data_IF_151233213593
#
_entry.id   IF_151233213593
#
_cell.length_a   1.000
_cell.length_b   1.000
_cell.length_c   1.000
_cell.angle_alpha   90.00
_cell.angle_beta   90.00
_cell.angle_gamma   90.00
#
_symmetry.space_group_name_H-M   'P 1'
#
loop_
_entity.id
_entity.type
_entity.pdbx_description
1 polymer ?
#
# COMPACT_ATOMS: atom_id res chain seq x y z
N UNK A 1 -2.65 -1.48 -5.48
CA UNK A 1 -2.27 0.04 -5.19
C UNK A 1 -0.94 0.45 -5.11
N UNK A 2 -0.19 -0.03 -4.27
CA UNK A 2 1.28 0.60 -3.86
C UNK A 2 2.30 0.78 -5.10
N UNK A 3 2.90 -0.30 -6.08
CA UNK A 3 3.20 -0.21 -7.25
C UNK A 3 2.20 0.88 -8.38
N UNK A 4 1.38 1.12 -8.26
CA UNK A 4 0.33 1.59 -9.33
C UNK A 4 0.66 2.96 -9.14
N UNK A 5 0.87 3.32 -7.32
CA UNK A 5 0.66 4.49 -6.61
C UNK A 5 1.76 5.39 -7.07
N UNK A 6 3.27 4.79 -7.04
CA UNK A 6 4.98 4.65 -7.34
C UNK A 6 4.68 5.18 -9.07
N UNK A 7 4.54 4.10 -9.70
CA UNK A 7 4.74 4.54 -11.50
C UNK A 7 3.81 5.65 -11.01
N UNK A 8 2.58 6.34 -11.03
CA UNK A 8 2.12 7.26 -10.99
C UNK A 8 2.89 8.64 -10.18
N UNK A 9 3.74 8.70 -9.38
CA UNK A 9 4.11 9.56 -8.94
C UNK A 9 5.65 9.91 -9.13
N UNK A 10 6.07 8.92 -10.20
CA UNK A 10 7.61 9.16 -10.81
C UNK A 10 6.93 9.18 -12.22
N UNK A 11 5.82 9.68 -12.68
CA UNK A 11 4.87 10.03 -13.75
C UNK A 11 5.49 9.35 -15.13
N UNK A 12 5.37 8.05 -15.06
CA UNK A 12 5.78 6.80 -15.88
C UNK A 12 4.79 6.38 -16.72
N UNK A 13 4.99 6.22 -17.91
CA UNK A 13 3.56 5.33 -18.62
C UNK A 13 3.71 3.93 -18.30
N UNK A 14 2.55 3.14 -18.06
CA UNK A 14 2.52 2.16 -18.35
C UNK A 14 1.11 1.38 -18.52
N UNK A 15 0.85 -0.17 -18.77
CA UNK A 15 -0.35 -0.58 -18.86
C UNK A 15 -0.40 -1.10 -18.02
N UNK A 16 -2.43 -1.58 -17.54
CA UNK A 16 -2.56 -2.27 -16.67
C UNK A 16 -3.26 -3.72 -17.38
N UNK A 17 -2.87 -4.71 -17.04
CA UNK A 17 -3.03 -6.17 -17.69
C UNK A 17 -4.15 -6.65 -16.20
N UNK A 18 -5.66 -6.54 -15.79
CA UNK A 18 -5.69 -6.75 -14.99
C UNK A 18 -5.67 -8.50 -14.76
N UNK A 19 -5.91 -9.60 -13.41
CA UNK A 19 -5.44 -10.68 -13.97
C UNK A 19 -6.65 -11.14 -12.77
N UNK A 20 -7.85 -12.14 -12.90
CA UNK A 20 -8.99 -12.23 -12.18
C UNK A 20 -8.07 -13.51 -11.01
N UNK A 21 -8.40 -12.97 -9.61
CA UNK A 21 -8.25 -14.05 -9.17
C UNK A 21 -9.55 -14.73 -8.26
N UNK A 22 -10.26 -14.75 -8.29
CA UNK A 22 -11.48 -15.65 -8.28
C UNK A 22 -11.58 -16.67 -8.92
N UNK A 23 -10.90 -16.41 -10.63
CA UNK A 23 -10.94 -17.74 -11.85
C UNK A 23 -9.60 -18.06 -11.87
N UNK A 24 -8.87 -18.06 -10.35
CA UNK A 24 -7.31 -18.03 -10.22
C UNK A 24 -6.20 -18.29 -11.20
N UNK A 25 -6.30 -16.82 -12.54
CA UNK A 25 -5.94 -16.96 -13.95
C UNK A 25 -4.21 -16.50 -13.12
N UNK A 26 -3.92 -15.74 -12.19
CA UNK A 26 -2.69 -15.90 -11.36
C UNK A 26 -1.98 -17.11 -10.88
N UNK A 27 -2.56 -18.20 -10.75
CA UNK A 27 -2.23 -19.72 -11.17
C UNK A 27 -1.78 -20.20 -12.30
N UNK A 28 -2.27 -20.03 -13.54
CA UNK A 28 -2.05 -20.17 -14.99
C UNK A 28 -0.65 -20.38 -15.79
N UNK A 29 -0.43 -20.87 -16.53
CA UNK A 29 1.09 -21.04 -16.91
C UNK A 29 1.27 -19.68 -17.34
N UNK A 30 0.59 -19.26 -17.86
CA UNK A 30 1.09 -17.66 -18.47
C UNK A 30 1.49 -16.74 -17.34
N UNK A 31 0.47 -16.69 -16.67
CA UNK A 31 0.92 -15.91 -15.05
C UNK A 31 2.14 -15.90 -14.17
N UNK A 32 2.02 -17.51 -14.67
CA UNK A 32 3.54 -18.06 -13.76
C UNK A 32 4.92 -18.24 -14.69
N UNK A 33 4.62 -17.92 -15.86
CA UNK A 33 6.48 -17.47 -16.22
C UNK A 33 6.43 -16.12 -15.96
N UNK A 34 5.46 -15.38 -15.91
CA UNK A 34 5.81 -14.20 -15.72
C UNK A 34 6.03 -13.74 -13.85
N UNK A 35 5.51 -14.49 -13.27
CA UNK A 35 5.49 -14.04 -11.78
C UNK A 35 5.74 -14.86 -10.76
N UNK A 36 7.47 -14.72 -10.33
CA UNK A 36 7.74 -16.15 -9.73
C UNK A 36 7.20 -16.47 -8.61
N UNK A 37 6.50 -15.67 -7.82
CA UNK A 37 5.61 -15.92 -6.44
C UNK A 37 4.13 -15.90 -6.67
N UNK A 38 3.78 -16.38 -7.87
CA UNK A 38 2.39 -16.09 -8.78
C UNK A 38 1.34 -15.30 -7.59
N UNK A 39 1.29 -14.15 -8.05
CA UNK A 39 0.54 -13.26 -7.16
C UNK A 39 0.98 -11.87 -8.00
N UNK A 40 -0.65 -11.11 -7.27
CA UNK A 40 -0.38 -9.66 -8.10
C UNK A 40 0.36 -8.65 -7.11
N UNK A 41 1.31 -7.52 -6.96
CA UNK A 41 1.44 -7.36 -8.38
C UNK A 41 2.28 -8.10 -9.33
N UNK A 42 2.54 -7.81 -10.46
CA UNK A 42 4.15 -8.18 -11.40
C UNK A 42 4.23 -7.22 -12.28
N UNK A 43 5.21 -6.46 -12.25
CA UNK A 43 5.75 -5.48 -13.14
C UNK A 43 6.73 -6.31 -14.35
N UNK A 44 6.28 -6.07 -15.31
CA UNK A 44 7.21 -6.76 -16.59
C UNK A 44 7.33 -5.12 -17.28
N UNK A 45 9.25 -4.40 -17.11
CA UNK A 45 9.73 -3.95 -17.73
C UNK A 45 11.01 -4.43 -17.99
N UNK A 46 10.31 -4.24 -20.12
CA UNK A 46 11.25 -4.83 -21.14
C UNK A 46 11.29 -6.12 -21.10
N UNK A 47 12.25 -6.99 -20.63
CA UNK A 47 12.31 -8.56 -20.73
C UNK A 47 12.56 -8.74 -19.23
N UNK A 48 12.19 -8.15 -18.24
CA UNK A 48 12.55 -8.01 -16.98
C UNK A 48 11.13 -7.91 -16.04
N UNK A 49 10.77 -9.31 -15.61
CA UNK A 49 9.84 -9.25 -14.44
C UNK A 49 10.22 -9.28 -13.46
N UNK A 50 9.37 -8.76 -12.43
CA UNK A 50 9.55 -8.54 -11.34
C UNK A 50 7.82 -9.05 -10.11
N UNK A 51 8.12 -9.84 -9.02
CA UNK A 51 7.08 -9.45 -8.31
C UNK A 51 7.23 -9.18 -7.02
N UNK A 52 6.35 -8.99 -5.81
CA UNK A 52 6.59 -8.21 -4.45
C UNK A 52 6.42 -6.54 -4.70
N UNK A 53 5.26 -6.00 -3.99
CA UNK A 53 5.62 -4.81 -4.42
C UNK A 53 6.85 -4.05 -3.69
N UNK A 54 7.34 -3.96 -2.64
CA UNK A 54 7.86 -3.66 -1.89
C UNK A 54 9.26 -3.40 -2.69
N UNK A 55 9.89 -4.50 -3.32
CA UNK A 55 10.78 -4.94 -4.25
C UNK A 55 10.73 -4.36 -5.58
N UNK A 56 9.88 -4.10 -6.26
CA UNK A 56 9.08 -3.62 -7.49
C UNK A 56 9.06 -1.91 -7.26
N UNK A 57 8.77 -1.12 -5.95
CA UNK A 57 8.68 -0.04 -5.96
C UNK A 57 10.53 0.30 -5.19
N UNK A 58 11.30 -0.54 -4.77
CA UNK A 58 12.80 0.00 -5.11
C UNK A 58 13.20 -0.18 -5.95
N UNK A 59 13.29 -1.18 -7.55
CA UNK A 59 13.87 -1.41 -8.35
C UNK A 59 13.42 -0.18 -8.95
N UNK A 60 11.93 0.77 -9.09
CA UNK A 60 11.63 1.64 -9.92
C UNK A 60 12.30 3.24 -9.13
N UNK A 61 12.30 3.14 -8.12
CA UNK A 61 13.53 4.19 -7.28
C UNK A 61 14.59 4.57 -7.87
N UNK A 62 15.12 2.73 -8.03
CA UNK A 62 16.57 2.63 -8.22
C UNK A 62 16.70 3.06 -10.46
N UNK A 63 16.20 2.55 -10.66
CA UNK A 63 16.00 2.52 -12.15
C UNK A 63 15.79 4.13 -12.74
N UNK A 64 14.40 4.55 -11.93
CA UNK A 64 13.75 5.99 -12.46
C UNK A 64 14.29 6.56 -11.42
N UNK A 65 15.29 7.51 -10.99
CA UNK A 65 16.26 7.44 -10.01
C UNK A 65 15.94 9.49 -9.96
N UNK A 66 15.89 9.94 -8.86
CA UNK A 66 16.64 11.58 -8.86
C UNK A 66 17.32 12.25 -9.62
N UNK A 67 17.79 13.23 -9.98
CA UNK A 67 16.69 14.26 -9.75
C UNK A 67 15.50 14.02 -11.35
N UNK A 68 15.53 13.65 -12.29
CA UNK A 68 14.66 13.31 -13.28
C UNK A 68 13.69 12.56 -12.78
N UNK A 69 13.70 11.87 -12.04
CA UNK A 69 11.80 11.33 -11.67
C UNK A 69 12.00 11.31 -9.90
N UNK A 70 10.88 11.69 -9.51
CA UNK A 70 10.35 11.91 -8.18
C UNK A 70 10.73 10.63 -7.01
N UNK A 71 11.57 10.85 -5.96
CA UNK A 71 11.45 9.69 -5.28
C UNK A 71 10.54 9.36 -4.59
N UNK A 72 10.72 8.12 -4.02
CA UNK A 72 9.31 7.46 -3.60
C UNK A 72 9.87 6.77 -1.90
N UNK A 73 11.48 6.99 -1.99
CA UNK A 73 12.34 7.04 -0.27
C UNK A 73 12.42 8.27 0.02
N UNK A 74 12.45 8.42 1.05
CA UNK A 74 13.92 9.36 1.70
C UNK A 74 14.81 9.20 1.55
N UNK A 75 15.40 10.26 1.19
CA UNK A 75 17.25 10.27 0.69
C UNK A 75 18.30 9.79 2.00
N UNK A 76 17.68 10.37 3.19
CA UNK A 76 18.56 9.77 4.19
C UNK A 76 18.27 8.88 4.88
N UNK A 77 19.26 7.74 5.39
CA UNK A 77 19.71 6.38 5.15
C UNK A 77 18.80 5.59 6.20
N UNK A 78 18.48 6.38 7.56
CA UNK A 78 18.04 5.80 8.56
C UNK A 78 16.26 6.02 8.37
N UNK A 79 16.13 7.06 8.02
CA UNK A 79 14.59 7.42 7.48
C UNK A 79 14.13 6.34 6.47
N UNK A 80 15.32 5.89 5.41
CA UNK A 80 14.88 5.04 4.19
C UNK A 80 14.71 3.82 4.93
N UNK A 81 15.63 3.07 5.82
CA UNK A 81 16.00 1.64 6.48
C UNK A 81 14.58 1.74 7.34
N UNK A 82 14.06 2.62 7.81
CA UNK A 82 12.65 2.47 8.84
C UNK A 82 11.49 2.55 7.48
N UNK A 83 11.11 3.42 6.41
CA UNK A 83 10.39 2.97 5.55
C UNK A 83 9.94 1.66 5.36
N UNK A 84 11.13 1.18 4.86
CA UNK A 84 11.56 -0.41 4.67
C UNK A 84 10.96 -1.23 5.98
N UNK A 85 11.47 -0.50 6.74
CA UNK A 85 10.61 -1.54 8.32
C UNK A 85 9.66 -1.23 8.33
N UNK A 86 8.83 -0.24 8.02
CA UNK A 86 7.20 -0.10 8.27
C UNK A 86 6.39 -1.20 6.81
N UNK A 87 7.08 -0.60 5.84
CA UNK A 87 6.50 -1.59 4.79
C UNK A 87 6.55 -3.28 4.67
N UNK A 88 7.93 -3.68 5.20
CA UNK A 88 8.07 -4.92 5.68
C UNK A 88 7.10 -5.37 6.62
N UNK A 89 6.84 -4.83 8.03
CA UNK A 89 5.77 -4.68 9.07
C UNK A 89 4.87 -5.16 8.36
N UNK A 90 3.98 -4.04 7.59
CA UNK A 90 2.63 -4.36 6.82
C UNK A 90 2.48 -5.41 6.22
N UNK A 91 3.41 -5.51 6.02
CA UNK A 91 3.18 -7.21 4.77
C UNK A 91 3.66 -8.79 5.67
N UNK A 92 4.52 -8.44 6.75
CA UNK A 92 4.21 -9.73 7.29
C UNK A 92 3.98 -10.11 8.68
N UNK A 93 3.15 -8.82 9.11
CA UNK A 93 2.17 -8.37 10.20
C UNK A 93 1.28 -8.49 10.12
N UNK A 94 0.39 -8.29 11.19
CA UNK A 94 -1.21 -7.54 11.23
C UNK A 94 -2.27 -8.73 10.47
N UNK A 95 -2.06 -9.50 10.22
CA UNK A 95 -2.71 -10.86 9.56
C UNK A 95 -4.22 -10.94 9.92
N UNK A 96 -4.48 -10.92 10.86
CA UNK A 96 -5.91 -10.44 12.46
C UNK A 96 -6.73 -9.08 10.86
N UNK A 97 -6.06 -8.55 11.01
CA UNK A 97 -6.65 -6.99 10.55
C UNK A 97 -6.36 -7.30 8.89
N UNK A 98 -5.75 -7.71 8.09
CA UNK A 98 -6.05 -8.32 6.72
C UNK A 98 -7.11 -8.87 6.70
N UNK A 99 -7.27 -9.58 7.26
CA UNK A 99 -8.40 -11.32 6.97
C UNK A 99 -9.50 -10.38 6.93
N UNK A 100 -9.52 -9.69 8.86
CA UNK A 100 -11.55 -9.35 9.15
C UNK A 100 -11.22 -7.90 8.28
N UNK A 101 -10.48 -7.10 8.44
CA UNK A 101 -10.55 -5.76 7.54
C UNK A 101 -9.68 -6.17 5.87
N UNK A 102 -10.40 -6.57 5.45
CA UNK A 102 -10.06 -7.28 3.74
C UNK A 102 -10.05 -5.85 3.12
N UNK A 103 -9.30 -5.87 2.01
CA UNK A 103 -9.52 -4.66 1.02
C UNK A 103 -11.01 -4.36 0.61
N UNK A 104 -11.78 -5.23 0.44
CA UNK A 104 -12.95 -4.69 0.27
C UNK A 104 -13.83 -4.19 1.31
N UNK A 105 -13.51 -3.39 2.54
CA UNK A 105 -13.94 -2.21 3.28
C UNK A 105 -13.22 -1.45 2.70
N UNK A 106 -11.94 -1.45 2.66
CA UNK A 106 -11.52 0.03 2.20
C UNK A 106 -12.15 0.63 0.33
N UNK A 107 -12.08 -0.85 -0.33
CA UNK A 107 -12.68 -0.54 -2.06
C UNK A 107 -14.06 -0.58 -1.92
N UNK A 108 -14.61 -1.98 -1.71
CA UNK A 108 -15.78 -2.53 -1.36
C UNK A 108 -16.99 -1.83 -1.09
N UNK A 109 -16.16 -0.64 -0.04
CA UNK A 109 -17.54 -0.51 1.33
C UNK A 109 -18.09 -1.66 2.01
N UNK A 110 -17.15 -2.93 2.13
CA UNK A 110 -17.63 -3.70 3.14
C UNK A 110 -18.07 -3.77 4.31
N UNK A 111 -18.92 -3.93 5.47
CA UNK A 111 -18.94 -3.73 6.86
C UNK A 111 -18.66 -5.09 7.35
N UNK A 112 -17.93 -5.00 7.51
CA UNK A 112 -17.53 -6.62 8.78
C UNK A 112 -18.10 -6.52 10.11
N UNK A 113 -18.45 -7.67 10.76
CA UNK A 113 -19.07 -7.61 12.01
C UNK A 113 -17.94 -7.14 12.99
N UNK A 114 -17.70 -6.73 14.47
CA UNK A 114 -16.69 -6.41 15.32
C UNK A 114 -15.49 -7.40 15.03
N UNK A 115 -14.42 -6.58 15.53
CA UNK A 115 -13.46 -7.37 15.51
C UNK A 115 -13.19 -8.35 16.77
N UNK A 116 -12.12 -9.31 16.25
CA UNK A 116 -11.74 -10.71 17.07
C UNK A 116 -10.92 -10.24 18.14
N UNK A 117 -11.15 -10.61 19.58
CA UNK A 117 -9.64 -10.45 20.13
C UNK A 117 -8.57 -10.68 19.59
N UNK A 118 -7.99 -10.86 18.59
CA UNK A 118 -6.69 -11.00 17.77
C UNK A 118 -6.44 -9.69 17.31
N UNK A 119 -8.07 -9.79 16.29
CA UNK A 119 -8.33 -8.29 15.71
C UNK A 119 -7.81 -7.11 16.27
N UNK A 120 -8.52 -6.76 17.65
CA UNK A 120 -8.37 -5.70 18.67
C UNK A 120 -6.79 -5.71 19.01
N UNK A 121 -6.30 -6.94 19.53
CA UNK A 121 -4.77 -6.69 19.91
C UNK A 121 -4.23 -6.32 18.52
N UNK A 122 -4.29 -6.60 17.14
CA UNK A 122 -3.73 -5.88 16.27
C UNK A 122 -3.58 -4.82 15.55
N UNK A 123 -5.16 -4.60 15.78
CA UNK A 123 -5.40 -3.04 15.66
C UNK A 123 -4.75 -1.82 16.97
N UNK A 124 -4.57 -2.34 18.23
CA UNK A 124 -4.19 -1.33 19.42
C UNK A 124 -2.60 -1.77 18.49
N UNK A 125 -1.67 -2.82 18.39
CA UNK A 125 -0.38 -2.98 18.12
C UNK A 125 0.25 -1.37 16.97
N UNK A 126 -0.65 -2.11 16.03
CA UNK A 126 -0.80 -0.72 14.52
C UNK A 126 -0.92 0.67 15.05
N UNK A 127 -1.86 0.68 15.93
CA UNK A 127 -2.24 2.49 16.35
C UNK A 127 -0.75 2.90 17.58
N UNK A 128 -0.57 1.91 18.06
CA UNK A 128 0.44 2.13 19.33
C UNK A 128 2.08 2.49 18.34
N UNK A 129 2.51 1.89 17.20
CA UNK A 129 3.32 1.72 16.45
C UNK A 129 3.44 3.28 15.84
N UNK A 130 2.24 3.23 15.12
CA UNK A 130 2.04 4.62 14.05
C UNK A 130 2.13 5.92 15.07
N UNK A 131 1.72 5.76 16.10
CA UNK A 131 1.73 6.93 16.98
C UNK A 131 3.26 7.39 17.18
N UNK A 132 3.88 6.51 17.76
CA UNK A 132 5.42 6.54 17.57
C UNK A 132 6.01 7.30 16.88
N UNK A 133 5.42 6.62 15.07
CA UNK A 133 6.24 6.48 14.05
C UNK A 133 5.96 8.32 13.58
N UNK A 134 5.02 8.74 13.62
CA UNK A 134 4.12 9.41 13.36
C UNK A 134 4.25 10.97 14.44
N UNK A 135 5.47 11.97 14.17
CA UNK A 135 5.55 13.16 14.91
C UNK A 135 4.42 14.22 15.01
N UNK A 136 4.52 14.66 16.34
CA UNK A 136 3.35 15.66 16.32
C UNK A 136 3.53 16.55 15.19
N UNK A 137 2.38 17.24 14.79
CA UNK A 137 2.37 18.36 13.77
C UNK A 137 2.73 17.61 12.53
N UNK A 138 3.24 16.62 12.06
CA UNK A 138 3.58 16.41 10.80
C UNK A 138 2.63 15.19 9.77
N UNK A 139 2.31 15.59 8.58
CA UNK A 139 1.64 14.76 8.05
C UNK A 139 2.22 14.23 7.37
N UNK A 140 3.51 13.29 6.93
CA UNK A 140 4.08 12.65 6.72
C UNK A 140 4.97 11.88 7.43
N UNK A 141 5.54 10.87 7.70
CA UNK A 141 6.43 10.04 8.16
C UNK A 141 7.54 10.43 8.59
N UNK A 142 7.98 11.14 7.21
CA UNK A 142 9.49 11.20 7.06
C UNK A 142 9.92 13.14 6.91
N UNK A 143 8.93 13.70 6.73
CA UNK A 143 8.94 15.44 6.36
C UNK A 143 8.16 15.35 5.36
N UNK A 144 8.95 14.86 4.08
CA UNK A 144 8.12 15.00 2.70
C UNK A 144 7.56 13.39 2.66
N UNK A 145 6.90 13.21 1.79
CA UNK A 145 5.86 11.80 1.46
C UNK A 145 7.13 11.08 1.13
N UNK A 146 6.49 9.64 1.25
CA UNK A 146 7.02 8.83 0.30
C UNK A 146 6.43 7.16 0.81
N UNK A 147 6.54 6.29 -0.57
CA UNK A 147 5.27 5.37 -0.69
C UNK A 147 4.91 4.66 0.79
N UNK A 148 6.13 4.85 1.94
CA UNK A 148 5.36 4.09 3.39
C UNK A 148 4.51 4.75 4.05
N UNK A 149 4.09 6.16 3.36
CA UNK A 149 3.16 6.80 3.65
C UNK A 149 1.38 6.42 3.72
N UNK A 150 1.55 5.53 1.72
CA UNK A 150 0.19 5.41 0.83
C UNK A 150 0.08 3.80 1.65
N UNK A 151 1.19 2.92 1.68
CA UNK A 151 0.90 1.54 2.41
C UNK A 151 0.78 1.68 3.92
N UNK A 152 0.78 2.49 4.78
CA UNK A 152 0.53 2.69 6.21
C UNK A 152 -0.61 2.97 6.16
N UNK A 153 -1.37 4.59 5.76
CA UNK A 153 -2.31 4.71 5.08
C UNK A 153 -3.38 3.88 4.94
N UNK A 154 -2.95 2.84 3.61
CA UNK A 154 -4.24 1.74 3.29
C UNK A 154 -4.43 0.69 4.86
N UNK A 155 -3.80 0.33 5.45
CA UNK A 155 -3.77 -0.35 6.51
C UNK A 155 -4.23 0.56 7.94
N UNK A 156 -3.96 1.54 8.16
CA UNK A 156 -4.84 2.70 8.97
C UNK A 156 -6.82 2.58 8.20
N UNK A 157 -6.84 2.83 6.93
CA UNK A 157 -7.91 2.77 6.53
C UNK A 157 -9.05 1.63 6.11
N UNK A 158 -7.96 0.34 6.52
CA UNK A 158 -9.14 -0.49 6.72
C UNK A 158 -9.76 -0.86 8.24
N UNK A 159 -9.25 0.01 9.17
CA UNK A 159 -9.88 0.39 10.79
C UNK A 159 -11.02 1.30 10.44
N UNK A 160 -10.34 2.45 9.91
CA UNK A 160 -10.91 3.74 9.60
C UNK A 160 -12.45 3.30 9.03
N UNK A 161 -12.21 2.72 7.82
CA UNK A 161 -13.63 3.12 6.64
C UNK A 161 -14.63 1.47 7.45
N UNK A 162 -13.91 0.87 8.10
CA UNK A 162 -15.20 0.04 8.76
C UNK A 162 -15.75 0.14 10.20
N UNK A 163 -15.32 1.42 10.40
CA UNK A 163 -15.66 2.12 11.32
C UNK A 163 -15.30 1.87 13.24
N UNK A 164 -14.17 1.13 12.73
CA UNK A 164 -13.35 0.65 14.27
C UNK A 164 -13.00 2.23 15.00
N UNK A 165 -12.83 2.13 16.07
CA UNK A 165 -11.99 3.36 17.19
C UNK A 165 -11.17 3.05 16.53
N UNK A 166 -10.61 4.80 15.82
CA UNK A 166 -9.08 5.14 16.01
C UNK A 166 -8.43 6.31 16.08
N UNK A 167 -8.09 6.54 17.05
CA UNK A 167 -7.53 8.11 17.42
C UNK A 167 -7.58 9.31 16.30
N UNK A 168 -8.01 10.10 16.28
CA UNK A 168 -8.34 11.33 15.09
C UNK A 168 -7.33 11.76 14.85
N UNK A 169 -6.21 12.09 15.29
CA UNK A 169 -4.86 12.66 14.31
C UNK A 169 -4.52 11.11 13.68
N UNK A 170 -4.22 9.97 13.99
CA UNK A 170 -4.47 9.23 12.77
C UNK A 170 -5.49 9.05 11.93
N UNK A 171 -6.38 9.19 11.87
CA UNK A 171 -7.99 9.47 11.01
C UNK A 171 -7.38 11.08 9.82
N UNK A 172 -7.14 11.57 10.43
CA UNK A 172 -6.33 13.15 10.21
C UNK A 172 -5.52 12.64 9.38
N UNK A 173 -4.08 11.67 9.37
CA UNK A 173 -3.20 11.51 8.59
C UNK A 173 -3.33 10.58 7.59
N UNK A 174 -4.30 9.21 7.71
CA UNK A 174 -4.87 8.58 7.08
C UNK A 174 -5.82 9.25 6.02
N UNK A 175 -6.61 10.46 6.42
CA UNK A 175 -7.76 10.91 5.09
C UNK A 175 -6.07 11.81 4.19
N UNK A 176 -5.47 12.85 5.06
CA UNK A 176 -4.32 13.48 4.49
C UNK A 176 -3.84 12.83 3.49
N UNK A 177 -3.70 11.74 3.77
CA UNK A 177 -2.65 10.45 2.64
C UNK A 177 -3.66 10.01 1.70
N UNK A 178 -4.96 9.88 2.12
CA UNK A 178 -5.64 9.66 0.76
C UNK A 178 -6.34 10.39 -0.08
N UNK A 179 -6.03 11.77 -0.10
CA UNK A 179 -6.04 12.51 -1.07
C UNK A 179 -5.27 12.95 -1.91
N UNK A 180 -4.02 11.95 -1.93
CA UNK A 180 -3.01 12.41 -2.68
C UNK A 180 -3.83 11.70 -4.56
N UNK A 181 -3.14 12.78 -5.11
CA UNK A 181 -3.52 12.11 -6.65
C UNK A 181 -3.55 10.87 -7.17
N UNK A 182 -2.46 10.67 -6.82
CA UNK A 182 -1.92 9.28 -7.40
C UNK A 182 -2.88 7.77 -6.78
N UNK A 183 -3.30 8.29 -5.57
CA UNK A 183 -4.21 7.15 -4.75
C UNK A 183 -5.53 7.71 -5.28
N UNK A 184 -6.22 8.77 -5.27
CA UNK A 184 -7.49 9.16 -5.85
C UNK A 184 -7.67 8.79 -7.27
N UNK A 185 -6.57 8.63 -8.41
CA UNK A 185 -6.46 8.03 -10.05
C UNK A 185 -6.64 6.49 -9.42
N UNK A 186 -6.30 6.10 -8.34
CA UNK A 186 -6.01 4.15 -8.24
C UNK A 186 -7.42 3.72 -7.79
N UNK A 187 -8.21 4.80 -7.10
CA UNK A 187 -9.73 4.57 -6.54
C UNK A 187 -10.76 4.92 -7.98
N UNK A 188 -10.76 5.68 -8.25
CA UNK A 188 -11.07 5.93 -9.60
C UNK A 188 -11.55 4.94 -10.08
N UNK A 189 -10.22 4.14 -10.68
CA UNK A 189 -9.90 3.02 -11.59
C UNK A 189 -10.69 1.62 -10.95
N UNK A 190 -10.40 1.61 -9.64
CA UNK A 190 -11.08 0.51 -8.96
C UNK A 190 -12.35 0.56 -8.91
N UNK A 191 -13.21 1.75 -8.84
CA UNK A 191 -14.25 1.87 -8.78
C UNK A 191 -15.34 1.55 -10.29
N UNK A 192 -14.34 2.05 -11.09
CA UNK A 192 -14.97 1.70 -12.59
C UNK A 192 -14.97 0.57 -12.84
N UNK A 193 -14.14 -0.91 -12.43
CA UNK A 193 -13.88 -1.61 -12.78
C UNK A 193 -14.96 -2.70 -11.79
N UNK A 194 -15.79 -2.00 -11.28
CA UNK A 194 -16.65 -3.11 -10.13
C UNK A 194 -18.45 -2.71 -10.56
N UNK A 195 -18.26 -1.64 -11.98
CA UNK A 195 -19.68 -1.75 -12.81
C UNK A 195 -19.76 -2.51 -13.64
#
# INVERSE_FOLDING_TARGET
MSVYVALKEKGLRFELEPVDLAEHENQQEAYAELSLTRRVPTLLHENFSLSESSAITEYLDEVFAAPDFASLYPHDKQKRAKAREIQAWLRSDLMPIRQERSTEVVFAGLKPPALSEEGEYAAAKLIAGVERLLLEGHQNLFGEWCIADTDLALMLNRLIMAGDAVPERLVEYAHFQWQRASVCQWLALSAAKRR
#
